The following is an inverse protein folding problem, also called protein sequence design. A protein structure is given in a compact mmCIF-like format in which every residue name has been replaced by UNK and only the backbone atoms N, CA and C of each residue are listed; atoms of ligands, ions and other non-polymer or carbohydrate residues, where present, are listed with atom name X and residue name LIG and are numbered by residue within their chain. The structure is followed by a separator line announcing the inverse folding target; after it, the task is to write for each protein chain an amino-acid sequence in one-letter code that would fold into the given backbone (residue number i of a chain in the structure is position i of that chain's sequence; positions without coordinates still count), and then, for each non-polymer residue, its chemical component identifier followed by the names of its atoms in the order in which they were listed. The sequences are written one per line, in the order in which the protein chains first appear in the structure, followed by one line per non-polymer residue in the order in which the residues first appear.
data_IF_650785264436
#
_entry.id   IF_650785264436
#
_cell.length_a   1.000
_cell.length_b   1.000
_cell.length_c   1.000
_cell.angle_alpha   90.00
_cell.angle_beta   90.00
_cell.angle_gamma   90.00
#
_symmetry.space_group_name_H-M   'P 1'
#
loop_
_entity.id
_entity.type
_entity.pdbx_description
1 polymer ?
#
# COMPACT_ATOMS: atom_id res chain seq x y z
N UNK A 1 -21.06 -7.56 -42.94
CA UNK A 1 -20.46 -7.05 -42.02
C UNK A 1 -19.06 -7.56 -41.61
N UNK A 2 -18.16 -6.59 -42.48
CA UNK A 2 -16.72 -6.99 -41.60
C UNK A 2 -15.94 -7.04 -40.16
N UNK A 3 -15.92 -7.60 -39.40
CA UNK A 3 -15.51 -7.44 -38.33
C UNK A 3 -14.27 -6.98 -38.04
N UNK A 4 -14.60 -5.64 -37.36
CA UNK A 4 -13.79 -4.83 -37.50
C UNK A 4 -12.99 -5.21 -36.10
N UNK A 5 -13.01 -6.32 -35.26
CA UNK A 5 -11.56 -6.18 -33.89
C UNK A 5 -11.30 -7.91 -34.01
N UNK A 6 -9.72 -7.13 -34.80
CA UNK A 6 -8.47 -8.10 -35.02
C UNK A 6 -8.19 -8.16 -34.09
N UNK A 7 -8.42 -8.51 -32.74
CA UNK A 7 -7.56 -8.45 -31.59
C UNK A 7 -8.49 -9.48 -30.44
N UNK A 8 -9.57 -9.66 -30.44
CA UNK A 8 -10.17 -10.59 -29.90
C UNK A 8 -9.94 -11.96 -29.88
N UNK A 9 -10.17 -12.66 -29.10
CA UNK A 9 -9.43 -14.55 -29.00
C UNK A 9 -7.83 -14.94 -30.25
N UNK A 10 -7.28 -13.80 -30.24
CA UNK A 10 -5.77 -14.31 -30.68
C UNK A 10 -4.54 -14.24 -29.76
N UNK A 11 -3.96 -15.33 -29.68
CA UNK A 11 -2.63 -15.38 -28.79
C UNK A 11 -1.50 -14.36 -29.22
N UNK A 12 -1.95 -13.04 -28.29
CA UNK A 12 -0.95 -11.91 -28.70
C UNK A 12 -0.32 -11.72 -27.48
N UNK A 13 1.15 -11.41 -28.17
CA UNK A 13 2.35 -11.18 -26.96
C UNK A 13 1.90 -9.99 -26.12
N UNK A 14 2.33 -10.10 -24.91
CA UNK A 14 1.76 -9.11 -23.80
C UNK A 14 3.06 -7.97 -23.93
N UNK A 15 2.93 -6.77 -23.81
CA UNK A 15 4.26 -5.24 -24.50
C UNK A 15 4.96 -5.87 -22.86
N UNK A 16 4.47 -5.92 -21.66
CA UNK A 16 5.42 -6.52 -20.60
C UNK A 16 5.98 -7.96 -20.57
N UNK A 17 5.47 -8.92 -21.35
CA UNK A 17 5.43 -10.33 -20.97
C UNK A 17 6.97 -10.44 -21.04
N UNK A 18 7.78 -10.21 -21.94
CA UNK A 18 8.94 -10.51 -22.00
C UNK A 18 9.88 -10.07 -20.86
N UNK A 19 9.74 -8.50 -20.18
CA UNK A 19 10.09 -7.96 -18.80
C UNK A 19 9.81 -8.80 -17.67
N UNK A 20 8.67 -9.42 -17.74
CA UNK A 20 8.18 -10.36 -16.40
C UNK A 20 8.71 -11.77 -16.57
N UNK A 21 8.91 -12.29 -17.55
CA UNK A 21 9.49 -13.75 -17.41
C UNK A 21 10.69 -13.76 -17.22
N UNK A 22 11.56 -12.56 -17.71
CA UNK A 22 13.09 -12.77 -17.40
C UNK A 22 13.33 -12.10 -16.50
N UNK A 23 12.46 -11.20 -15.33
CA UNK A 23 12.85 -10.70 -14.12
C UNK A 23 13.33 -9.23 -14.15
N UNK A 24 13.56 -8.97 -15.29
CA UNK A 24 13.57 -7.36 -15.70
C UNK A 24 12.91 -6.50 -15.09
N UNK A 25 11.36 -6.93 -14.94
CA UNK A 25 10.39 -5.66 -14.93
C UNK A 25 10.57 -5.17 -12.96
N UNK A 26 10.63 -4.00 -13.27
CA UNK A 26 10.91 -3.43 -11.55
C UNK A 26 9.69 -2.96 -11.01
N UNK A 27 9.13 -3.27 -9.88
CA UNK A 27 8.43 -3.31 -9.03
C UNK A 27 8.69 -2.82 -7.95
N UNK A 28 7.50 -1.93 -7.56
CA UNK A 28 7.93 -0.88 -6.13
C UNK A 28 8.80 -1.12 -4.77
N UNK A 29 9.14 -2.55 -4.73
CA UNK A 29 9.84 -3.53 -3.85
C UNK A 29 11.43 -3.03 -4.51
N UNK A 30 11.35 -3.07 -5.74
CA UNK A 30 12.97 -3.07 -6.18
C UNK A 30 13.94 -1.78 -6.26
N UNK A 31 12.86 -0.59 -6.08
CA UNK A 31 13.83 0.78 -6.09
C UNK A 31 14.95 0.91 -4.66
N UNK A 32 15.76 1.23 -4.93
CA UNK A 32 16.81 1.16 -3.69
C UNK A 32 16.55 2.69 -3.25
N UNK A 33 16.22 2.61 -1.98
CA UNK A 33 16.03 4.53 -0.69
C UNK A 33 16.79 4.26 -0.17
N UNK A 34 17.89 6.02 -0.49
CA UNK A 34 19.02 6.00 0.64
C UNK A 34 17.28 5.97 2.12
N UNK A 35 18.32 5.77 3.31
CA UNK A 35 17.62 5.69 4.56
C UNK A 35 16.17 5.57 4.88
N UNK A 36 15.48 4.42 4.02
CA UNK A 36 14.73 3.85 4.19
C UNK A 36 14.31 3.23 5.66
N UNK A 37 13.04 3.67 5.69
CA UNK A 37 12.51 3.21 7.14
C UNK A 37 11.42 2.01 6.48
N UNK A 38 11.34 1.09 7.33
CA UNK A 38 10.77 0.47 7.21
C UNK A 38 9.44 0.16 8.35
N UNK A 39 7.73 -0.49 7.81
CA UNK A 39 6.98 -0.33 8.55
C UNK A 39 6.21 -1.84 8.44
N UNK A 40 5.60 -2.13 9.98
CA UNK A 40 4.85 -3.98 10.27
C UNK A 40 3.57 -3.21 10.83
N UNK A 41 2.51 -3.71 9.91
CA UNK A 41 1.04 -3.79 10.40
C UNK A 41 0.41 -4.66 11.89
N UNK A 42 0.42 -4.02 12.75
CA UNK A 42 -0.22 -4.66 13.91
C UNK A 42 -1.57 -4.85 13.59
N UNK A 43 -2.48 -6.00 13.36
CA UNK A 43 -3.36 -6.67 13.35
C UNK A 43 -4.00 -7.41 14.68
N UNK A 44 -5.65 -7.23 13.93
CA UNK A 44 -6.47 -7.74 15.33
C UNK A 44 -6.00 -9.19 15.24
N UNK A 45 -6.35 -9.77 16.49
CA UNK A 45 -6.33 -11.37 16.49
C UNK A 45 -7.73 -11.69 16.66
N UNK A 46 -8.54 -11.46 16.82
CA UNK A 46 -10.13 -12.02 16.97
C UNK A 46 -10.92 -11.23 15.12
N UNK A 47 -11.74 -11.84 15.34
CA UNK A 47 -12.24 -11.53 14.04
C UNK A 47 -13.47 -10.33 13.85
N UNK A 48 -14.22 -9.84 15.05
CA UNK A 48 -15.18 -8.97 15.43
C UNK A 48 -14.62 -8.40 16.92
N UNK A 49 -14.47 -6.94 17.12
CA UNK A 49 -14.11 -6.80 18.60
C UNK A 49 -14.36 -5.21 18.44
N UNK A 50 -14.11 -4.36 19.61
CA UNK A 50 -14.41 -2.97 19.78
C UNK A 50 -12.84 -2.92 20.70
N UNK A 51 -11.61 -1.93 20.12
CA UNK A 51 -10.72 -1.26 20.36
C UNK A 51 -10.92 -1.02 21.94
N UNK A 52 -10.41 -0.67 23.01
CA UNK A 52 -10.84 -0.51 24.34
C UNK A 52 -9.50 0.59 25.04
N UNK A 53 -8.19 -0.19 24.19
CA UNK A 53 -6.89 0.57 24.80
C UNK A 53 -6.26 0.31 23.38
N UNK A 54 -5.14 0.97 23.33
CA UNK A 54 -3.86 0.13 22.26
C UNK A 54 -2.61 0.70 23.68
N UNK A 55 -1.50 -0.36 24.11
CA UNK A 55 -0.93 0.26 24.68
C UNK A 55 0.82 -0.20 24.27
N UNK A 56 1.38 0.85 23.76
CA UNK A 56 2.19 1.17 22.78
C UNK A 56 3.63 1.20 23.37
N UNK A 57 3.47 1.74 24.25
CA UNK A 57 4.91 1.97 25.04
C UNK A 57 6.01 1.31 25.23
N UNK A 58 6.39 0.16 24.75
CA UNK A 58 7.25 -0.78 25.01
C UNK A 58 7.88 -0.94 23.53
N UNK A 59 7.14 -0.75 22.32
CA UNK A 59 7.70 -0.90 21.01
C UNK A 59 7.34 0.58 20.65
N UNK A 60 7.44 2.02 21.63
CA UNK A 60 8.10 3.12 21.01
C UNK A 60 9.61 2.91 22.08
N UNK A 61 9.93 2.56 22.67
CA UNK A 61 11.25 1.96 23.50
C UNK A 61 11.78 1.45 22.88
N UNK A 62 11.77 0.37 22.24
CA UNK A 62 12.80 -0.43 20.98
C UNK A 62 13.58 0.46 20.63
N UNK A 63 14.85 -0.32 20.46
CA UNK A 63 15.86 0.42 19.39
C UNK A 63 15.66 0.29 18.25
N UNK A 64 16.04 1.40 17.05
CA UNK A 64 15.43 1.19 15.82
C UNK A 64 14.13 1.70 16.13
N UNK A 65 12.98 1.60 16.51
CA UNK A 65 12.18 2.13 16.26
C UNK A 65 11.14 3.75 15.78
N UNK A 66 11.13 4.08 15.04
CA UNK A 66 11.08 5.83 14.84
C UNK A 66 9.39 6.26 15.01
N UNK A 67 8.43 5.81 14.68
CA UNK A 67 7.29 5.97 15.09
C UNK A 67 6.55 4.61 15.75
N UNK A 68 5.42 4.43 16.36
CA UNK A 68 4.30 3.62 16.12
C UNK A 68 2.75 4.76 16.37
N UNK A 69 2.58 4.14 14.95
CA UNK A 69 1.26 5.12 14.07
C UNK A 69 -0.01 4.09 15.21
N UNK A 70 -0.81 5.37 15.62
CA UNK A 70 -2.48 4.40 15.63
C UNK A 70 -3.50 5.59 15.21
N UNK A 71 -4.61 5.35 15.25
CA UNK A 71 -5.46 6.27 15.45
C UNK A 71 -5.53 7.77 15.84
N UNK A 72 -4.69 7.95 17.38
CA UNK A 72 -4.59 8.99 17.85
C UNK A 72 -3.68 9.95 17.68
N UNK A 73 -2.64 9.78 16.53
CA UNK A 73 -1.42 10.42 16.00
C UNK A 73 -1.09 9.85 14.41
N UNK A 74 -2.00 9.20 13.83
CA UNK A 74 -1.81 9.14 12.20
C UNK A 74 -2.01 10.66 11.62
N UNK A 75 -1.05 10.94 10.69
CA UNK A 75 -1.30 11.98 9.76
C UNK A 75 -2.47 11.95 8.94
N UNK A 76 -2.92 13.55 8.74
CA UNK A 76 -3.94 13.69 8.11
C UNK A 76 -3.98 13.46 6.75
N UNK A 77 -4.55 12.92 6.12
CA UNK A 77 -4.66 12.25 4.81
C UNK A 77 -4.44 13.92 3.96
N UNK A 78 -3.84 13.89 2.96
CA UNK A 78 -4.29 14.88 2.09
C UNK A 78 -5.54 15.66 1.71
N UNK A 79 -6.34 15.97 1.88
CA UNK A 79 -7.95 16.95 1.28
C UNK A 79 -7.73 17.17 -0.27
N UNK A 80 -7.12 17.79 -0.25
CA UNK A 80 -7.00 18.83 -1.96
C UNK A 80 -6.33 17.32 -2.48
N UNK A 81 -5.83 16.01 -2.16
CA UNK A 81 -5.69 15.18 -3.21
C UNK A 81 -6.55 14.45 -4.27
N UNK A 82 -8.07 15.04 -3.78
CA UNK A 82 -9.31 13.88 -4.25
C UNK A 82 -9.29 12.69 -3.82
N UNK A 83 -9.58 11.64 -4.70
CA UNK A 83 -9.92 10.43 -4.63
C UNK A 83 -8.16 9.56 -4.55
N UNK A 84 -7.53 9.71 -5.40
CA UNK A 84 -5.91 9.72 -5.43
C UNK A 84 -5.28 10.20 -4.18
N UNK A 85 -5.85 11.64 -3.23
CA UNK A 85 -4.70 11.75 -2.04
C UNK A 85 -5.63 11.08 -0.65
N UNK A 86 -6.23 10.19 -0.55
CA UNK A 86 -7.10 9.56 0.01
C UNK A 86 -7.92 10.06 1.21
N UNK A 87 -8.50 11.47 0.31
CA UNK A 87 -9.52 12.38 1.05
C UNK A 87 -10.28 11.25 1.65
N UNK A 88 -11.05 10.29 0.78
CA UNK A 88 -12.38 9.55 1.52
C UNK A 88 -12.20 8.55 2.37
N UNK A 89 -10.80 8.19 2.71
CA UNK A 89 -10.20 7.60 3.34
C UNK A 89 -10.26 7.99 5.05
N UNK A 90 -10.53 9.66 5.17
CA UNK A 90 -10.39 10.60 6.15
C UNK A 90 -11.41 10.55 6.99
N UNK A 91 -11.52 9.51 7.83
CA UNK A 91 -13.04 10.15 8.85
C UNK A 91 -13.59 11.68 8.68
N UNK A 92 -14.70 11.57 8.70
CA UNK A 92 -15.54 13.14 9.06
C UNK A 92 -14.53 13.45 10.11
N UNK A 93 -14.21 14.02 10.59
CA UNK A 93 -13.73 15.43 12.19
C UNK A 93 -15.64 15.89 12.14
#
# INVERSE_FOLDING_TARGET
MEDTNKAIGKGIDRIDGILKITGKATYATDYPLKDMAYAVLFKSSIASGKIIKIDAEAAKKAAGVLAVITHENAPKLNTKGGLRGGALLQGPE
#
